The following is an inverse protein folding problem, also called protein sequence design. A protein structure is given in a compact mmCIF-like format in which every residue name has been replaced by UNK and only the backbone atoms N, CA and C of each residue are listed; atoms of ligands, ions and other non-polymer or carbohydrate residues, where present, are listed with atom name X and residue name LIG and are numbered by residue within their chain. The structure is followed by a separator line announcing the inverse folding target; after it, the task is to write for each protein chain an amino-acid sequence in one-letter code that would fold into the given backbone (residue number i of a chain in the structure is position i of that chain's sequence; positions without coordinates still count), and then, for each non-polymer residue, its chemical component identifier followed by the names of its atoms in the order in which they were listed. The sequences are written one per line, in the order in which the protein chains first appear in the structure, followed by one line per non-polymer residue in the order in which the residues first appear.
data_IF_646435690842
#
_entry.id   IF_646435690842
#
_cell.length_a   1.000
_cell.length_b   1.000
_cell.length_c   1.000
_cell.angle_alpha   90.00
_cell.angle_beta   90.00
_cell.angle_gamma   90.00
#
_symmetry.space_group_name_H-M   'P 1'
#
loop_
_entity.id
_entity.type
_entity.pdbx_description
1 polymer ?
#
# COMPACT_ATOMS: atom_id res chain seq x y z
N UNK A 1 3.73 -8.20 37.59
CA UNK A 1 3.07 -6.86 37.02
C UNK A 1 3.90 -7.49 35.67
N UNK A 2 2.52 -7.64 34.12
CA UNK A 2 3.15 -7.90 32.89
C UNK A 2 3.81 -5.97 32.84
N UNK A 3 4.71 -6.38 32.13
CA UNK A 3 4.96 -4.71 31.24
C UNK A 3 4.63 -4.72 30.09
N UNK A 4 4.76 -3.71 29.39
CA UNK A 4 4.39 -3.61 27.71
C UNK A 4 4.53 -2.09 27.62
N UNK A 5 5.19 -2.08 26.51
CA UNK A 5 5.72 -0.95 26.11
C UNK A 5 4.67 -0.57 24.64
N UNK A 6 4.12 0.85 24.69
CA UNK A 6 3.22 1.07 24.00
C UNK A 6 4.30 1.85 22.81
N UNK A 7 3.52 1.26 21.17
CA UNK A 7 4.65 2.09 20.16
C UNK A 7 4.31 4.02 20.49
N UNK A 8 5.06 4.41 20.12
CA UNK A 8 4.55 6.12 20.01
C UNK A 8 4.58 6.43 18.35
N UNK A 9 4.18 5.63 17.37
CA UNK A 9 3.84 5.61 16.04
C UNK A 9 3.22 5.71 16.16
N UNK A 10 2.72 4.15 16.33
CA UNK A 10 1.13 3.64 15.93
C UNK A 10 0.32 3.01 17.30
N UNK A 11 0.86 3.27 18.55
CA UNK A 11 -0.01 3.16 19.66
C UNK A 11 -0.17 1.66 19.87
N UNK A 12 0.94 0.88 19.10
CA UNK A 12 0.10 -0.86 19.52
C UNK A 12 0.95 -0.93 21.23
N UNK A 13 0.20 -1.83 21.51
CA UNK A 13 1.20 -2.27 23.14
C UNK A 13 1.93 -3.24 22.59
N UNK A 14 2.53 -3.37 22.72
CA UNK A 14 4.03 -4.99 22.61
C UNK A 14 5.13 -5.48 23.50
N UNK A 15 4.60 -6.36 23.94
CA UNK A 15 5.46 -7.54 24.64
C UNK A 15 6.77 -6.69 24.81
N UNK A 16 7.57 -7.49 26.24
CA UNK A 16 9.08 -7.01 26.50
C UNK A 16 9.28 -7.86 25.42
N UNK A 17 10.12 -7.28 24.91
CA UNK A 17 11.44 -7.68 23.86
C UNK A 17 10.76 -7.54 22.31
N UNK A 18 9.24 -7.27 22.05
CA UNK A 18 8.99 -7.46 20.91
C UNK A 18 9.65 -5.62 20.37
N UNK A 19 9.55 -6.23 18.92
CA UNK A 19 9.63 -4.35 18.17
C UNK A 19 8.70 -4.43 17.42
N UNK A 20 8.19 -2.97 17.49
CA UNK A 20 7.06 -2.64 16.42
C UNK A 20 7.95 -2.10 15.28
N UNK A 21 7.13 -2.91 14.27
CA UNK A 21 7.53 -2.48 12.95
C UNK A 21 6.71 -2.38 11.82
N UNK A 22 5.33 -1.18 12.41
CA UNK A 22 4.77 -0.18 12.17
C UNK A 22 5.20 0.17 10.89
N UNK A 23 6.61 1.18 10.94
CA UNK A 23 7.01 1.70 9.82
C UNK A 23 7.65 1.01 8.87
N UNK A 24 8.11 0.23 9.10
CA UNK A 24 8.55 -1.13 8.26
C UNK A 24 7.19 -1.65 7.04
N UNK A 25 6.11 -1.77 7.62
CA UNK A 25 5.29 -2.41 6.96
C UNK A 25 4.61 -0.78 5.95
N UNK A 26 4.55 0.25 6.46
CA UNK A 26 4.18 1.63 6.00
C UNK A 26 5.22 1.68 4.76
N UNK A 27 6.22 1.49 4.91
CA UNK A 27 7.02 1.63 3.27
C UNK A 27 6.85 0.68 2.75
N UNK A 28 6.51 -0.56 2.82
CA UNK A 28 6.34 -2.16 1.96
C UNK A 28 5.03 -1.73 1.43
N UNK A 29 3.95 -1.01 2.49
CA UNK A 29 2.60 -0.52 1.35
C UNK A 29 2.72 0.72 0.70
N UNK A 30 3.75 1.51 1.18
CA UNK A 30 3.59 2.68 -0.08
C UNK A 30 4.54 2.21 -1.15
N UNK A 31 5.54 1.40 -1.13
CA UNK A 31 6.13 1.22 -2.44
C UNK A 31 4.83 -0.12 -3.05
N UNK A 32 3.99 -1.22 -2.45
CA UNK A 32 3.27 -1.79 -3.15
C UNK A 32 2.46 -1.06 -3.78
N UNK A 33 1.63 -0.02 -3.06
CA UNK A 33 0.80 1.48 -3.85
C UNK A 33 1.25 1.98 -4.91
N UNK A 34 2.45 2.64 -4.42
CA UNK A 34 3.46 2.94 -5.93
C UNK A 34 3.89 2.39 -6.85
N UNK A 35 4.07 1.08 -7.20
CA UNK A 35 4.31 0.03 -8.27
C UNK A 35 2.74 0.01 -8.59
N UNK A 36 1.96 -0.54 -7.72
CA UNK A 36 0.52 -0.69 -8.24
C UNK A 36 -0.03 0.63 -8.91
N UNK A 37 -0.13 2.08 -8.52
CA UNK A 37 -0.26 3.01 -9.27
C UNK A 37 0.32 3.06 -10.48
N UNK A 38 1.76 3.20 -10.72
CA UNK A 38 2.41 3.07 -12.15
C UNK A 38 1.52 1.92 -13.13
N UNK A 39 1.65 0.89 -12.54
CA UNK A 39 1.03 -0.35 -13.36
C UNK A 39 -0.29 0.43 -14.11
N UNK A 40 -1.12 0.77 -13.06
CA UNK A 40 -2.37 1.32 -13.50
C UNK A 40 -2.33 2.71 -14.10
N UNK A 41 -1.51 3.15 -13.91
CA UNK A 41 -1.82 4.88 -14.36
C UNK A 41 -1.33 5.25 -15.28
N UNK A 42 -1.36 4.31 -16.65
CA UNK A 42 -0.50 4.63 -17.97
C UNK A 42 -0.87 6.18 -18.35
N UNK A 43 -0.17 7.13 -17.83
CA UNK A 43 0.23 8.12 -19.17
C UNK A 43 0.04 8.39 -20.66
N UNK A 44 -0.65 9.28 -21.29
CA UNK A 44 -0.87 8.82 -22.73
C UNK A 44 0.23 10.53 -22.24
N UNK A 45 1.32 10.17 -23.54
CA UNK A 45 2.59 10.86 -23.79
C UNK A 45 2.15 12.85 -24.58
N UNK A 46 0.82 12.38 -25.03
CA UNK A 46 0.79 13.75 -25.72
C UNK A 46 -0.25 14.46 -25.10
N UNK A 47 -1.39 14.55 -24.34
CA UNK A 47 -2.71 14.82 -23.98
C UNK A 47 -2.52 15.51 -22.39
N UNK A 48 -1.37 14.64 -21.77
CA UNK A 48 -1.66 14.78 -20.20
C UNK A 48 -2.61 14.17 -19.10
N UNK A 49 -3.08 13.31 -20.11
CA UNK A 49 -4.32 12.31 -20.18
C UNK A 49 -3.82 11.09 -19.51
N UNK A 50 -4.44 10.54 -18.00
CA UNK A 50 -3.72 9.59 -17.41
C UNK A 50 -4.94 8.19 -17.79
N UNK A 51 -4.69 7.52 -18.39
CA UNK A 51 -5.66 6.12 -18.45
C UNK A 51 -5.23 5.02 -17.96
N UNK A 52 -6.57 4.42 -16.76
CA UNK A 52 -6.70 3.90 -15.83
C UNK A 52 -6.62 2.49 -16.84
N UNK A 53 -5.73 1.61 -16.59
CA UNK A 53 -5.90 0.02 -17.23
C UNK A 53 -6.19 -0.75 -16.11
N UNK A 54 -7.26 -1.18 -15.61
CA UNK A 54 -8.20 -2.22 -14.84
C UNK A 54 -7.93 -3.55 -15.38
N UNK A 55 -6.73 -4.28 -15.06
CA UNK A 55 -6.61 -5.55 -15.56
C UNK A 55 -6.96 -6.25 -14.56
N UNK A 56 -8.54 -6.84 -14.39
CA UNK A 56 -8.87 -7.50 -13.58
C UNK A 56 -8.42 -9.19 -13.71
N UNK A 57 -8.03 -10.12 -12.97
CA UNK A 57 -7.60 -11.29 -12.89
C UNK A 57 -8.50 -11.91 -12.79
N UNK A 58 -9.09 -11.97 -14.13
CA UNK A 58 -10.57 -12.85 -14.61
C UNK A 58 -11.06 -12.55 -15.82
N UNK A 59 -10.93 -11.39 -16.61
CA UNK A 59 -11.49 -10.94 -18.33
C UNK A 59 -12.78 -10.42 -17.83
N UNK A 60 -13.16 -9.69 -18.96
CA UNK A 60 -14.17 -9.48 -19.91
C UNK A 60 -14.34 -7.96 -19.12
N UNK A 61 -13.98 -6.57 -20.54
CA UNK A 61 -14.85 -5.58 -20.47
C UNK A 61 -16.59 -6.13 -20.69
N UNK A 62 -16.98 -5.66 -19.81
CA UNK A 62 -18.54 -5.54 -19.94
C UNK A 62 -18.53 -4.33 -20.76
N UNK A 63 -19.05 -4.68 -21.75
CA UNK A 63 -19.53 -3.32 -23.16
C UNK A 63 -21.42 -3.41 -22.49
N UNK A 64 -21.48 -2.38 -22.57
CA UNK A 64 -22.68 -2.16 -23.20
C UNK A 64 -22.87 -0.67 -23.99
#
# INVERSE_FOLDING_TARGET
MAYYNVCPVCGSNLDPGERCDCQSIRAKEQEKNRLFFSQMLRTEKNSGQMSFAFEHPGGGAIGA
#
